data_IF_586248739973
#
_entry.id   IF_586248739973
#
_cell.length_a   1.000
_cell.length_b   1.000
_cell.length_c   1.000
_cell.angle_alpha   90.00
_cell.angle_beta   90.00
_cell.angle_gamma   90.00
#
_symmetry.space_group_name_H-M   'P 1'
#
loop_
_entity.id
_entity.type
_entity.pdbx_description
1 polymer ?
#
# COMPACT_ATOMS: atom_id res chain seq x y z
N UNK A 1 34.20 -47.80 -9.26
CA UNK A 1 33.96 -46.90 -8.06
C UNK A 1 33.95 -45.23 -8.30
N UNK A 2 32.88 -44.52 -7.84
CA UNK A 2 32.13 -43.77 -8.89
C UNK A 2 32.81 -42.38 -8.47
N UNK A 3 32.82 -41.13 -9.31
CA UNK A 3 33.35 -40.31 -9.89
C UNK A 3 31.70 -39.91 -9.16
N UNK A 4 32.17 -38.44 -7.99
CA UNK A 4 30.93 -37.82 -7.21
C UNK A 4 31.28 -36.81 -8.34
N UNK A 5 29.90 -36.19 -8.62
CA UNK A 5 30.01 -35.19 -9.75
C UNK A 5 29.34 -33.88 -8.57
N UNK A 6 30.02 -32.86 -7.90
CA UNK A 6 29.67 -32.14 -6.87
C UNK A 6 28.65 -31.35 -7.54
N UNK A 7 27.54 -31.67 -7.66
CA UNK A 7 26.77 -30.47 -8.05
C UNK A 7 26.51 -29.27 -7.09
N UNK A 8 27.45 -28.25 -7.45
CA UNK A 8 27.39 -26.53 -6.75
C UNK A 8 25.87 -26.39 -7.00
N UNK A 9 25.23 -25.85 -6.18
CA UNK A 9 24.23 -25.57 -6.05
C UNK A 9 24.20 -24.05 -7.27
N UNK A 10 23.90 -23.76 -8.29
CA UNK A 10 24.25 -22.95 -9.07
C UNK A 10 23.15 -21.76 -8.71
N UNK A 11 23.74 -20.90 -7.89
CA UNK A 11 23.85 -19.34 -7.05
C UNK A 11 22.65 -18.52 -8.48
N UNK A 12 21.43 -18.90 -8.64
CA UNK A 12 20.33 -18.61 -9.55
C UNK A 12 20.16 -16.92 -9.68
N UNK A 13 20.90 -16.28 -10.43
CA UNK A 13 20.62 -14.60 -10.43
C UNK A 13 19.33 -14.62 -10.71
N UNK A 14 18.18 -15.89 -11.32
CA UNK A 14 17.19 -15.98 -12.05
C UNK A 14 15.91 -15.23 -10.91
N UNK A 15 15.16 -14.27 -11.10
CA UNK A 15 14.53 -13.74 -10.29
C UNK A 15 13.03 -13.76 -11.75
N UNK A 16 11.71 -13.95 -10.67
CA UNK A 16 10.55 -13.68 -11.82
C UNK A 16 9.74 -12.09 -10.84
N UNK A 17 8.69 -11.43 -12.00
CA UNK A 17 8.38 -10.43 -11.46
C UNK A 17 6.51 -10.30 -12.32
N UNK A 18 5.76 -11.20 -11.21
CA UNK A 18 4.58 -11.12 -11.18
C UNK A 18 3.55 -10.16 -11.69
N UNK A 19 3.23 -9.58 -12.60
CA UNK A 19 2.31 -8.35 -13.22
C UNK A 19 1.03 -8.48 -12.78
N UNK A 20 0.23 -7.72 -11.59
CA UNK A 20 -0.91 -7.25 -11.68
C UNK A 20 -1.86 -6.03 -12.09
N UNK A 21 -2.93 -6.14 -12.64
CA UNK A 21 -4.16 -5.02 -12.53
C UNK A 21 -4.55 -4.46 -11.26
N UNK A 22 -4.65 -5.57 -10.06
CA UNK A 22 -4.86 -4.76 -8.71
C UNK A 22 -4.62 -6.07 -8.11
N UNK A 23 -4.21 -6.11 -6.75
CA UNK A 23 -3.91 -6.81 -5.82
C UNK A 23 -5.37 -8.01 -5.50
N UNK A 24 -6.41 -7.47 -5.55
CA UNK A 24 -7.91 -8.18 -5.71
C UNK A 24 -7.82 -9.41 -6.54
N UNK A 25 -7.03 -9.81 -7.70
CA UNK A 25 -6.79 -10.83 -8.56
C UNK A 25 -5.84 -11.69 -8.25
N UNK A 26 -6.32 -12.72 -8.82
CA UNK A 26 -5.23 -13.88 -8.28
C UNK A 26 -4.32 -13.74 -9.92
N UNK A 27 -4.87 -13.60 -11.03
CA UNK A 27 -3.92 -14.30 -12.25
C UNK A 27 -3.35 -13.03 -12.67
N UNK A 28 -2.16 -13.25 -13.34
CA UNK A 28 -1.05 -12.31 -13.70
C UNK A 28 -0.41 -12.68 -14.81
N UNK A 29 0.18 -11.29 -15.48
CA UNK A 29 1.33 -11.81 -16.60
C UNK A 29 2.62 -12.09 -15.79
N UNK A 30 3.59 -12.97 -15.90
CA UNK A 30 5.15 -13.60 -15.44
C UNK A 30 5.80 -13.48 -16.49
N UNK A 31 6.79 -12.42 -15.93
CA UNK A 31 7.81 -12.14 -16.70
C UNK A 31 9.25 -13.05 -15.78
N UNK A 32 10.12 -13.29 -16.53
CA UNK A 32 11.07 -14.17 -16.15
C UNK A 32 11.92 -13.79 -16.60
N UNK A 33 13.34 -13.60 -15.71
CA UNK A 33 14.60 -12.84 -16.04
C UNK A 33 15.85 -13.62 -15.68
N UNK A 34 16.93 -14.25 -16.30
CA UNK A 34 18.16 -14.90 -16.05
C UNK A 34 19.14 -14.27 -15.23
N UNK A 35 18.64 -13.25 -15.22
CA UNK A 35 20.24 -12.08 -15.06
C UNK A 35 19.62 -10.57 -14.41
N UNK A 36 20.57 -10.12 -13.28
CA UNK A 36 19.71 -8.85 -12.68
C UNK A 36 19.36 -7.72 -13.95
N UNK A 37 18.40 -7.26 -13.98
CA UNK A 37 17.64 -6.38 -15.13
C UNK A 37 17.85 -4.92 -14.05
N UNK A 38 17.78 -3.87 -15.12
CA UNK A 38 17.26 -2.47 -14.18
C UNK A 38 15.89 -2.48 -13.89
N UNK A 39 15.19 -2.11 -13.26
CA UNK A 39 13.86 -1.69 -12.90
C UNK A 39 13.34 -0.66 -14.62
N UNK A 40 13.62 -0.16 -15.64
CA UNK A 40 13.70 0.32 -16.48
C UNK A 40 13.00 -0.81 -17.75
N UNK A 41 13.81 -2.16 -17.95
CA UNK A 41 13.79 -3.14 -18.04
C UNK A 41 12.71 -3.38 -17.68
N UNK A 42 12.34 -4.06 -17.08
CA UNK A 42 10.84 -4.39 -16.30
C UNK A 42 9.90 -3.70 -16.21
N UNK A 43 9.69 -2.69 -16.56
CA UNK A 43 8.86 -1.90 -16.82
C UNK A 43 8.20 -1.42 -18.33
N UNK A 44 9.49 -1.76 -19.20
CA UNK A 44 9.42 -2.19 -20.75
C UNK A 44 8.85 -3.06 -21.08
N UNK A 45 9.29 -4.35 -20.30
CA UNK A 45 8.87 -5.47 -21.12
C UNK A 45 7.72 -5.57 -20.30
N UNK A 46 7.04 -5.16 -19.01
CA UNK A 46 5.60 -4.85 -18.95
C UNK A 46 4.80 -4.02 -19.63
N UNK A 47 5.36 -3.20 -20.27
CA UNK A 47 4.12 -2.33 -21.27
C UNK A 47 4.05 -2.97 -22.20
N UNK A 48 5.08 -3.76 -22.92
CA UNK A 48 5.05 -4.29 -24.35
C UNK A 48 4.04 -5.59 -24.47
N UNK A 49 4.06 -6.15 -23.03
CA UNK A 49 3.16 -7.43 -23.09
C UNK A 49 1.83 -7.11 -22.72
N UNK A 50 1.47 -5.91 -22.09
CA UNK A 50 0.67 -5.06 -21.19
C UNK A 50 -1.36 -5.63 -21.65
N UNK A 51 -1.01 -6.12 -22.87
CA UNK A 51 -2.49 -6.58 -23.69
C UNK A 51 -2.85 -8.10 -23.13
N UNK A 52 -1.55 -8.59 -22.70
CA UNK A 52 -1.35 -10.30 -22.19
C UNK A 52 -1.92 -9.78 -20.21
N UNK A 53 -1.74 -8.46 -19.89
CA UNK A 53 -2.55 -8.58 -18.27
C UNK A 53 -4.24 -9.53 -18.32
N UNK A 54 -4.47 -9.74 -17.73
CA UNK A 54 -5.91 -10.03 -17.29
C UNK A 54 -6.55 -9.34 -16.51
N UNK A 55 -7.33 -8.91 -17.07
CA UNK A 55 -8.09 -7.48 -17.13
C UNK A 55 -9.77 -8.21 -17.63
N UNK A 56 -10.83 -7.67 -16.53
CA UNK A 56 -12.11 -7.43 -16.47
C UNK A 56 -12.61 -6.92 -17.99
N UNK A 57 -13.68 -7.21 -18.88
CA UNK A 57 -13.84 -6.54 -19.69
C UNK A 57 -14.24 -4.90 -19.79
N UNK A 58 -14.41 -4.48 -18.58
CA UNK A 58 -14.81 -3.08 -17.82
C UNK A 58 -13.52 -2.28 -17.72
N UNK A 59 -12.41 -3.20 -17.39
CA UNK A 59 -10.64 -2.01 -17.21
C UNK A 59 -10.16 -2.24 -18.34
N UNK A 60 -10.13 -3.48 -19.59
CA UNK A 60 -9.28 -3.29 -20.31
C UNK A 60 -8.74 -1.86 -21.28
N UNK A 61 -9.32 -1.08 -21.05
CA UNK A 61 -9.02 0.14 -21.47
C UNK A 61 -8.11 1.14 -20.75
N UNK A 62 -8.93 1.12 -19.67
CA UNK A 62 -8.27 2.29 -18.83
C UNK A 62 -6.73 2.54 -18.03
N UNK A 63 -6.42 3.94 -18.74
CA UNK A 63 -4.82 4.16 -18.56
C UNK A 63 -4.08 3.39 -16.93
N UNK A 64 -2.90 3.18 -16.92
CA UNK A 64 -2.13 2.85 -15.64
C UNK A 64 -2.36 3.94 -14.92
N UNK A 65 -2.77 3.81 -13.94
CA UNK A 65 -2.45 4.92 -12.78
C UNK A 65 -1.46 4.99 -11.84
N UNK A 66 -0.36 5.61 -12.45
CA UNK A 66 0.83 5.26 -11.63
C UNK A 66 1.44 6.09 -10.91
N UNK A 67 0.80 6.92 -10.34
CA UNK A 67 0.83 7.12 -8.61
C UNK A 67 0.16 6.04 -7.57
N UNK A 68 -0.55 5.25 -8.18
CA UNK A 68 -0.58 4.00 -7.39
C UNK A 68 -0.04 2.68 -7.98
N UNK A 69 0.70 2.54 -8.31
CA UNK A 69 1.56 1.62 -8.75
C UNK A 69 2.78 1.73 -7.91
N UNK A 70 2.56 -0.01 -7.48
CA UNK A 70 3.59 -0.23 -6.62
C UNK A 70 4.58 -1.72 -6.75
N UNK A 71 5.72 -2.11 -6.96
CA UNK A 71 6.45 -2.93 -6.80
C UNK A 71 6.62 -3.53 -5.09
N UNK A 72 6.54 -4.94 -5.02
CA UNK A 72 6.53 -5.24 -3.85
C UNK A 72 7.23 -6.62 -3.79
N UNK A 73 7.94 -6.91 -2.62
CA UNK A 73 8.33 -7.85 -2.23
C UNK A 73 8.06 -9.31 -1.87
N UNK A 74 6.65 -8.97 -1.47
CA UNK A 74 5.85 -10.10 -1.01
C UNK A 74 4.31 -9.55 -0.53
N UNK A 75 3.87 -10.59 -0.16
CA UNK A 75 2.30 -10.10 0.36
C UNK A 75 1.93 -11.29 1.40
N UNK A 76 1.55 -11.35 2.43
CA UNK A 76 1.11 -10.28 3.05
C UNK A 76 2.59 -9.16 3.78
N UNK A 77 2.38 -7.63 4.23
CA UNK A 77 3.68 -7.58 4.68
C UNK A 77 3.92 -8.17 6.25
N UNK A 78 4.73 -8.39 6.39
CA UNK A 78 5.76 -9.15 7.36
C UNK A 78 5.40 -8.58 8.35
N UNK A 79 4.67 -7.22 9.27
CA UNK A 79 4.42 -6.96 10.03
C UNK A 79 2.41 -6.73 10.51
N UNK A 80 2.60 -7.14 9.77
CA UNK A 80 0.71 -6.82 9.43
C UNK A 80 -0.21 -7.92 10.53
N UNK A 81 0.35 -8.71 11.14
CA UNK A 81 -0.17 -9.51 11.83
C UNK A 81 -0.12 -9.09 13.33
N UNK A 82 1.36 -8.46 13.42
CA UNK A 82 1.96 -8.05 14.67
C UNK A 82 0.80 -6.76 15.18
N UNK A 83 1.04 -6.05 14.23
CA UNK A 83 -0.04 -4.81 14.43
C UNK A 83 -1.51 -4.90 14.84
N UNK A 84 -2.00 -6.17 13.67
CA UNK A 84 -3.64 -6.13 14.17
C UNK A 84 -3.76 -6.64 16.00
N UNK A 85 -2.68 -7.54 15.61
CA UNK A 85 -2.65 -8.04 17.18
C UNK A 85 -2.54 -7.03 18.22
N UNK A 86 -2.04 -6.07 18.40
CA UNK A 86 -1.54 -5.13 18.83
C UNK A 86 -2.78 -4.19 19.15
N UNK A 87 -3.31 -4.03 17.89
CA UNK A 87 -5.13 -3.31 18.30
C UNK A 87 -6.03 -3.93 18.98
N UNK A 88 -5.83 -5.44 19.06
CA UNK A 88 -6.76 -6.23 19.80
C UNK A 88 -6.39 -5.94 21.41
N UNK A 89 -5.22 -5.84 21.58
CA UNK A 89 -4.68 -6.01 22.68
C UNK A 89 -5.05 -4.90 23.55
N UNK A 90 -4.66 -3.57 22.75
CA UNK A 90 -5.00 -1.91 23.05
C UNK A 90 -6.81 -1.94 23.56
N UNK A 91 -7.45 -2.82 22.45
CA UNK A 91 -9.10 -2.53 22.65
C UNK A 91 -9.56 -2.97 23.87
N UNK A 92 -8.76 -4.16 24.51
CA UNK A 92 -8.72 -4.82 26.51
C UNK A 92 -8.68 -3.96 27.01
N UNK A 93 -7.87 -2.57 26.80
CA UNK A 93 -7.53 -1.53 28.04
C UNK A 93 -8.64 -0.64 28.07
N UNK A 94 -9.50 -0.16 27.12
CA UNK A 94 -10.18 1.32 26.61
C UNK A 94 -11.63 0.55 26.99
N UNK A 95 -12.56 1.78 26.76
CA UNK A 95 -14.11 1.43 27.04
C UNK A 95 -14.43 0.97 25.97
N UNK A 96 -16.03 0.55 26.30
CA UNK A 96 -16.50 -0.69 24.91
C UNK A 96 -16.78 0.51 24.22
N UNK A 97 -16.90 1.43 23.45
CA UNK A 97 -17.04 2.54 22.67
C UNK A 97 -16.06 2.49 21.66
N UNK A 98 -14.74 2.60 22.41
CA UNK A 98 -13.51 2.71 22.10
C UNK A 98 -12.90 1.31 21.36
N UNK A 99 -12.90 0.09 22.25
CA UNK A 99 -12.89 -1.12 22.04
C UNK A 99 -13.17 -1.22 21.16
N UNK A 100 -15.01 -0.78 20.09
CA UNK A 100 -15.71 -1.37 19.05
C UNK A 100 -14.22 -1.06 17.63
N UNK A 101 -14.25 0.66 17.93
CA UNK A 101 -13.23 1.26 17.01
C UNK A 101 -11.95 0.38 16.59
N UNK A 102 -11.39 0.27 18.01
CA UNK A 102 -9.87 -0.83 17.47
C UNK A 102 -10.34 -1.93 16.71
N UNK A 103 -11.49 -2.50 17.11
CA UNK A 103 -11.69 -3.95 16.50
C UNK A 103 -12.20 -3.99 15.05
N UNK A 104 -12.65 -2.67 14.79
CA UNK A 104 -13.22 -2.45 13.14
C UNK A 104 -12.19 -1.84 12.63
N UNK A 105 -10.87 -1.77 13.13
CA UNK A 105 -9.53 -1.14 12.47
C UNK A 105 -8.88 -2.63 12.13
N UNK A 106 -8.74 -3.51 12.95
CA UNK A 106 -8.00 -4.86 13.19
C UNK A 106 -8.34 -5.50 11.84
N UNK A 107 -10.33 -5.19 11.79
CA UNK A 107 -10.69 -6.07 10.87
C UNK A 107 -10.50 -5.93 9.50
N UNK A 108 -10.52 -4.50 9.81
CA UNK A 108 -10.14 -3.59 8.25
C UNK A 108 -8.86 -3.94 7.20
N UNK A 109 -7.92 -4.14 8.60
CA UNK A 109 -6.45 -3.87 7.77
C UNK A 109 -6.67 -5.62 7.14
N UNK A 110 -6.61 -6.60 8.32
CA UNK A 110 -6.35 -7.88 8.48
C UNK A 110 -7.40 -8.05 6.53
N UNK A 111 -8.08 -7.36 6.15
CA UNK A 111 -8.72 -7.58 4.85
C UNK A 111 -8.21 -7.02 3.59
N UNK A 112 -7.26 -5.65 3.76
CA UNK A 112 -6.77 -4.81 3.27
C UNK A 112 -5.44 -5.58 2.26
N UNK A 113 -5.41 -5.45 0.99
CA UNK A 113 -4.07 -5.76 0.55
C UNK A 113 -2.66 -5.38 0.52
N UNK A 114 -2.11 -5.24 1.64
CA UNK A 114 -0.72 -4.92 2.35
C UNK A 114 -0.02 -5.91 1.96
N UNK A 115 1.33 -4.96 1.45
CA UNK A 115 2.71 -5.96 0.86
C UNK A 115 3.68 -5.39 1.77
N UNK A 116 5.01 -5.63 1.13
CA UNK A 116 6.02 -5.12 1.37
C UNK A 116 6.76 -4.12 0.75
N UNK A 117 6.40 -3.47 0.44
CA UNK A 117 6.35 -2.40 -0.75
C UNK A 117 8.17 -1.58 -0.84
N UNK A 118 8.63 -1.84 -1.65
CA UNK A 118 9.73 -1.29 -2.59
C UNK A 118 9.54 0.62 -2.91
N UNK A 119 9.83 1.51 -1.89
CA UNK A 119 9.21 2.12 -2.08
C UNK A 119 10.76 2.99 -3.67
N UNK A 120 10.31 2.94 -4.68
CA UNK A 120 11.31 3.52 -5.65
C UNK A 120 9.82 4.13 -6.57
N UNK A 121 10.21 5.12 -7.66
CA UNK A 121 9.52 5.78 -8.49
C UNK A 121 9.29 4.62 -9.78
N UNK A 122 8.12 4.81 -9.79
CA UNK A 122 7.51 3.91 -11.21
C UNK A 122 7.03 4.27 -12.25
N UNK A 123 6.84 5.18 -12.17
CA UNK A 123 6.37 6.30 -13.28
C UNK A 123 7.25 5.91 -14.48
N UNK A 124 7.22 5.40 -15.41
CA UNK A 124 8.19 5.41 -16.89
C UNK A 124 8.93 6.15 -17.49
N UNK A 125 8.32 7.74 -17.62
CA UNK A 125 8.91 8.38 -18.10
C UNK A 125 10.34 9.12 -16.85
N UNK A 126 10.07 9.18 -15.86
CA UNK A 126 11.00 9.33 -14.45
C UNK A 126 11.97 8.26 -14.75
N UNK A 127 11.49 6.75 -14.59
CA UNK A 127 12.63 6.12 -14.30
C UNK A 127 13.63 6.02 -15.79
N UNK A 128 12.95 6.23 -16.96
CA UNK A 128 13.99 6.34 -18.14
C UNK A 128 14.59 7.19 -17.75
N UNK A 129 14.60 8.52 -17.24
CA UNK A 129 15.38 9.65 -17.38
C UNK A 129 16.34 9.89 -16.45
N UNK A 130 15.70 9.49 -15.08
CA UNK A 130 16.61 9.24 -14.37
C UNK A 130 17.35 7.95 -13.52
N UNK A 131 18.83 8.35 -13.59
CA UNK A 131 19.56 6.83 -13.31
C UNK A 131 19.46 6.52 -11.70
N UNK A 132 18.91 7.63 -11.01
CA UNK A 132 18.82 7.22 -9.52
C UNK A 132 17.65 6.47 -9.30
N UNK A 133 16.36 6.60 -10.00
CA UNK A 133 15.03 5.91 -10.17
C UNK A 133 15.00 4.54 -10.67
N UNK A 134 16.31 4.05 -11.61
CA UNK A 134 16.68 3.03 -11.93
C UNK A 134 17.51 1.59 -11.57
N UNK A 135 16.78 1.88 -10.63
CA UNK A 135 17.79 0.62 -9.61
C UNK A 135 17.57 -0.60 -10.34
N UNK A 136 18.83 -1.25 -10.04
CA UNK A 136 19.04 -2.53 -10.37
C UNK A 136 17.96 -3.96 -9.41
N UNK A 137 17.39 -4.61 -10.16
CA UNK A 137 16.42 -5.61 -9.46
C UNK A 137 16.98 -7.05 -9.71
N UNK A 138 17.10 -8.19 -8.51
CA UNK A 138 17.71 -9.05 -9.00
C UNK A 138 17.23 -9.98 -7.61
N UNK A 139 17.67 -11.17 -7.86
CA UNK A 139 17.55 -12.40 -7.24
C UNK A 139 18.49 -12.06 -5.66
N UNK A 140 18.93 -11.37 -5.35
CA UNK A 140 19.77 -11.39 -4.06
C UNK A 140 18.84 -10.43 -3.72
N UNK A 141 18.71 -9.10 -3.51
CA UNK A 141 17.69 -8.26 -3.22
C UNK A 141 16.67 -8.75 -2.53
N UNK A 142 16.21 -9.60 -3.36
CA UNK A 142 14.14 -9.82 -3.27
C UNK A 142 14.23 -11.75 -3.72
N UNK A 143 14.56 -12.62 -2.99
CA UNK A 143 14.42 -14.39 -3.07
C UNK A 143 13.18 -14.71 -3.46
N UNK A 144 12.26 -13.74 -3.70
CA UNK A 144 11.20 -14.38 -4.25
C UNK A 144 10.46 -13.73 -5.60
N UNK A 145 9.10 -14.24 -5.85
CA UNK A 145 8.38 -13.62 -6.90
C UNK A 145 8.32 -12.16 -6.34
N UNK A 146 8.42 -11.37 -7.19
CA UNK A 146 7.83 -9.86 -7.09
C UNK A 146 6.59 -9.58 -7.50
N UNK A 147 5.73 -9.08 -6.84
CA UNK A 147 4.71 -8.41 -7.26
C UNK A 147 4.47 -7.03 -7.56
N UNK A 148 4.44 -6.57 -9.15
CA UNK A 148 4.16 -5.27 -9.70
C UNK A 148 2.77 -4.96 -9.74
N UNK A 149 2.21 -4.27 -9.43
CA UNK A 149 0.72 -3.76 -9.36
C UNK A 149 0.65 -2.31 -10.21
N UNK A 150 0.08 -2.83 -11.21
CA UNK A 150 -0.30 -1.46 -12.01
C UNK A 150 -1.55 -1.22 -12.43
N UNK A 151 -2.36 -0.60 -11.17
CA UNK A 151 -3.84 -0.36 -10.96
C UNK A 151 -4.17 0.26 -11.90
N UNK A 152 -5.70 0.39 -12.68
CA UNK A 152 -6.24 1.41 -12.90
C UNK A 152 -6.69 2.23 -11.76
N UNK A 153 -7.08 4.13 -12.19
CA UNK A 153 -7.41 5.28 -11.22
C UNK A 153 -8.53 4.22 -10.18
N UNK A 154 -8.55 4.45 -9.07
CA UNK A 154 -9.74 4.09 -8.27
C UNK A 154 -10.57 5.35 -8.43
N UNK A 155 -11.61 4.92 -7.77
CA UNK A 155 -12.82 6.43 -7.61
C UNK A 155 -13.52 6.44 -6.26
N UNK A 156 -12.78 5.90 -5.19
CA UNK A 156 -12.60 5.97 -3.99
C UNK A 156 -11.47 6.56 -3.24
N UNK A 157 -11.73 6.95 -1.73
CA UNK A 157 -10.24 6.74 -0.68
C UNK A 157 -11.28 5.86 0.32
N UNK A 158 -10.05 5.71 1.21
CA UNK A 158 -10.23 4.78 2.67
C UNK A 158 -10.40 5.57 3.54
N UNK A 159 -11.24 5.88 4.53
CA UNK A 159 -10.91 6.64 5.68
C UNK A 159 -11.08 5.73 6.69
N UNK A 160 -9.96 5.74 7.49
CA UNK A 160 -9.96 4.30 8.83
C UNK A 160 -9.10 5.30 10.10
N UNK A 161 -8.94 4.38 10.91
CA UNK A 161 -8.56 4.92 12.44
C UNK A 161 -9.28 5.22 13.48
N UNK A 162 -9.33 6.45 14.38
CA UNK A 162 -10.39 6.28 15.28
C UNK A 162 -11.90 7.08 14.82
N UNK A 163 -12.52 6.67 13.70
CA UNK A 163 -13.70 6.86 13.02
C UNK A 163 -14.63 5.86 13.45
N UNK A 164 -16.21 6.13 13.44
CA UNK A 164 -17.52 5.61 13.82
C UNK A 164 -17.51 3.99 12.77
N UNK A 165 -17.13 4.70 12.27
CA UNK A 165 -16.93 3.29 10.64
C UNK A 165 -15.48 3.52 9.99
N UNK A 166 -15.20 2.47 9.76
CA UNK A 166 -13.74 2.04 8.80
C UNK A 166 -14.14 1.97 7.62
N UNK A 167 -13.63 3.05 6.60
CA UNK A 167 -15.02 2.39 5.61
C UNK A 167 -14.21 3.00 4.04
N UNK A 168 -14.54 2.37 2.62
CA UNK A 168 -14.54 3.26 1.42
C UNK A 168 -15.34 4.50 1.38
N UNK A 169 -14.83 5.82 0.96
CA UNK A 169 -15.66 6.67 0.61
C UNK A 169 -15.65 6.80 -1.04
N UNK A 170 -16.61 7.23 -1.83
CA UNK A 170 -16.30 8.37 -2.53
C UNK A 170 -15.60 9.32 -3.04
N UNK A 171 -14.23 9.03 -3.60
CA UNK A 171 -13.67 9.99 -4.54
C UNK A 171 -14.39 11.02 -5.11
N UNK A 172 -14.25 12.40 -4.35
CA UNK A 172 -14.70 13.92 -4.93
C UNK A 172 -13.54 14.36 -4.89
N UNK A 173 -13.38 15.55 -6.17
CA UNK A 173 -12.66 16.72 -6.28
C UNK A 173 -12.77 17.60 -5.22
N UNK A 174 -11.07 18.12 -4.70
CA UNK A 174 -11.35 18.98 -4.02
C UNK A 174 -12.07 18.66 -2.62
N UNK A 175 -12.09 17.50 -2.24
CA UNK A 175 -12.58 17.25 -0.99
C UNK A 175 -11.40 17.46 -0.06
N UNK A 176 -11.64 18.14 1.53
CA UNK A 176 -10.84 18.06 2.35
C UNK A 176 -10.88 16.74 3.29
N UNK A 177 -9.61 16.69 4.02
CA UNK A 177 -9.55 15.61 5.01
C UNK A 177 -10.93 15.84 5.97
N UNK A 178 -10.91 17.08 6.21
CA UNK A 178 -12.60 17.19 7.32
C UNK A 178 -13.63 16.67 6.96
N UNK A 179 -13.90 16.64 5.49
CA UNK A 179 -15.13 16.55 5.30
C UNK A 179 -15.42 14.99 4.50
N UNK A 180 -14.13 14.10 4.17
CA UNK A 180 -14.53 13.00 4.49
C UNK A 180 -14.22 12.15 5.55
N UNK A 181 -13.68 12.41 6.70
CA UNK A 181 -13.86 12.38 8.11
C UNK A 181 -15.37 12.58 9.36
N UNK A 182 -16.21 13.76 8.36
CA UNK A 182 -17.12 14.54 8.58
C UNK A 182 -18.53 13.05 8.40
N UNK A 183 -18.38 12.40 6.69
CA UNK A 183 -19.29 11.26 6.41
C UNK A 183 -19.28 10.25 7.04
N UNK A 184 -18.21 9.85 7.66
CA UNK A 184 -18.36 8.19 8.38
C UNK A 184 -17.86 8.69 10.14
N UNK A 185 -18.06 10.07 10.52
CA UNK A 185 -18.31 10.11 11.82
C UNK A 185 -16.33 9.64 12.54
N UNK A 186 -16.13 10.91 13.50
CA UNK A 186 -15.10 10.21 14.07
C UNK A 186 -15.60 9.92 15.44
N UNK A 187 -14.89 9.44 16.36
CA UNK A 187 -15.00 8.51 17.52
C UNK A 187 -14.22 9.48 18.78
N UNK A 188 -14.76 9.51 19.97
CA UNK A 188 -14.35 10.21 21.23
C UNK A 188 -13.00 10.57 21.53
N UNK A 189 -12.04 9.25 20.83
CA UNK A 189 -10.57 9.24 21.20
C UNK A 189 -9.70 9.65 20.17
N UNK A 190 -10.61 10.16 19.16
CA UNK A 190 -9.80 11.02 18.19
C UNK A 190 -8.58 12.22 18.13
N UNK A 191 -7.44 12.25 17.30
CA UNK A 191 -7.19 13.43 16.94
C UNK A 191 -8.27 14.12 16.56
N UNK A 192 -8.38 15.71 16.96
CA UNK A 192 -9.11 16.88 16.20
C UNK A 192 -8.32 17.73 15.76
N UNK A 193 -6.95 17.69 15.53
CA UNK A 193 -6.37 18.87 14.92
C UNK A 193 -5.55 18.59 13.71
N UNK A 194 -5.35 17.18 13.11
CA UNK A 194 -4.79 16.51 12.76
C UNK A 194 -5.17 15.17 11.99
N UNK A 195 -4.83 14.92 10.69
CA UNK A 195 -5.68 13.36 9.92
C UNK A 195 -3.96 13.44 8.94
N UNK A 196 -3.96 12.34 9.03
CA UNK A 196 -2.62 11.72 7.90
C UNK A 196 -3.09 11.32 6.91
N UNK A 197 -2.71 12.20 5.92
CA UNK A 197 -2.71 11.15 4.77
C UNK A 197 -2.18 11.02 4.17
N UNK A 198 -2.42 8.99 3.34
CA UNK A 198 -1.19 8.09 2.78
C UNK A 198 -1.84 8.05 1.42
N UNK A 199 -0.97 8.86 0.46
CA UNK A 199 -0.98 8.81 -0.86
C UNK A 199 -0.82 7.70 -1.31
N UNK A 200 -1.53 7.16 -2.87
CA UNK A 200 -1.61 5.99 -3.64
C UNK A 200 0.11 5.68 -3.83
N UNK A 201 0.98 6.40 -3.78
CA UNK A 201 2.44 6.12 -3.83
C UNK A 201 2.83 5.79 -2.32
N UNK A 202 2.51 5.57 -1.32
CA UNK A 202 2.64 5.96 0.09
C UNK A 202 3.42 6.93 0.53
N UNK A 203 3.77 8.20 0.07
CA UNK A 203 3.75 9.39 0.38
C UNK A 203 2.54 9.75 2.02
N UNK A 204 3.44 10.64 2.97
CA UNK A 204 2.80 10.57 4.31
C UNK A 204 2.41 11.86 4.22
N UNK A 205 1.32 12.43 4.29
CA UNK A 205 1.10 14.19 4.48
C UNK A 205 0.40 14.47 5.77
N UNK A 206 0.51 15.30 6.66
CA UNK A 206 0.21 16.02 7.89
C UNK A 206 -1.51 16.86 7.03
N UNK A 207 -2.76 16.98 7.43
CA UNK A 207 -3.34 17.37 6.72
C UNK A 207 -4.37 18.32 8.01
N UNK A 208 -4.52 19.43 8.05
CA UNK A 208 -4.73 20.07 9.10
C UNK A 208 -6.30 20.00 8.94
N UNK A 209 -6.67 19.59 10.21
CA UNK A 209 -8.86 19.57 10.39
C UNK A 209 -9.32 20.60 10.96
N UNK A 210 -8.58 21.14 12.02
CA UNK A 210 -9.43 22.10 12.67
C UNK A 210 -9.76 23.20 11.65
N UNK A 211 -10.87 24.32 12.13
CA UNK A 211 -11.74 25.00 11.69
C UNK A 211 -10.49 26.43 11.39
N UNK A 212 -9.62 26.57 12.67
CA UNK A 212 -8.74 27.53 12.45
C UNK A 212 -6.98 27.73 11.85
N UNK A 213 -6.77 26.20 11.48
CA UNK A 213 -5.57 25.79 10.30
C UNK A 213 -5.97 25.32 9.36
N UNK A 214 -7.13 25.90 8.53
CA UNK A 214 -7.55 25.36 6.89
C UNK A 214 -6.04 25.69 6.38
N UNK A 215 -5.78 24.65 5.43
CA UNK A 215 -4.63 24.36 4.28
C UNK A 215 -5.39 23.74 3.75
N UNK A 216 -5.72 23.66 2.10
CA UNK A 216 -6.33 22.85 1.26
C UNK A 216 -5.07 22.15 0.66
N UNK A 217 -5.20 20.65 1.23
CA UNK A 217 -4.26 20.07 0.44
C UNK A 217 -4.50 18.87 -0.55
N UNK A 218 -4.83 18.37 -2.33
CA UNK A 218 -4.95 17.83 -2.54
C UNK A 218 -4.92 16.13 -2.00
N UNK A 219 -6.09 15.36 -1.80
CA UNK A 219 -6.18 14.02 -1.72
C UNK A 219 -6.20 13.19 -2.94
N UNK A 220 -5.56 12.15 -3.47
CA UNK A 220 -5.66 11.15 -4.72
C UNK A 220 -6.66 9.94 -4.45
N UNK A 221 -7.33 9.88 -5.66
CA UNK A 221 -7.75 9.05 -5.70
C UNK A 221 -7.11 7.75 -5.61
N UNK A 222 -7.71 6.30 -4.28
CA UNK A 222 -6.69 5.57 -3.89
C UNK A 222 -5.94 6.20 -2.47
N UNK A 223 -6.36 6.98 -2.20
CA UNK A 223 -5.85 7.66 -0.78
C UNK A 223 -6.02 7.01 0.36
N UNK A 224 -5.45 7.07 1.52
CA UNK A 224 -6.07 6.80 2.69
C UNK A 224 -6.26 7.98 3.84
N UNK A 225 -7.31 8.48 4.10
CA UNK A 225 -7.53 9.42 5.74
C UNK A 225 -7.50 8.46 6.68
N UNK A 226 -6.05 9.25 6.76
CA UNK A 226 -6.39 7.90 8.43
C UNK A 226 -6.16 8.70 9.82
N UNK A 227 -7.29 9.11 10.73
CA UNK A 227 -6.95 9.86 12.19
C UNK A 227 -7.03 9.21 13.06
N UNK A 228 -5.71 9.17 13.68
CA UNK A 228 -4.85 8.63 14.57
C UNK A 228 -5.73 8.79 15.66
N UNK A 229 -5.86 7.96 17.07
CA UNK A 229 -5.82 7.79 17.65
C UNK A 229 -5.24 8.63 19.27
N UNK A 230 -5.92 9.23 20.32
CA UNK A 230 -5.38 10.11 21.06
C UNK A 230 -5.22 9.29 22.06
N UNK A 231 -4.27 9.80 23.04
CA UNK A 231 -4.16 9.17 24.30
C UNK A 231 -4.14 7.28 24.47
N UNK A 232 -3.11 7.49 23.21
CA UNK A 232 -3.32 5.57 23.54
C UNK A 232 -2.78 4.56 24.49
N UNK A 233 -3.47 3.84 24.98
CA UNK A 233 -3.38 3.06 26.46
C UNK A 233 -1.56 2.64 26.71
N UNK A 234 -0.61 2.99 27.80
CA UNK A 234 0.41 2.55 28.21
C UNK A 234 1.10 1.20 27.61
N UNK A 235 2.49 1.23 26.69
CA UNK A 235 3.09 0.35 26.19
C UNK A 235 2.60 0.25 24.59
N UNK A 236 1.75 1.42 23.96
CA UNK A 236 1.02 1.52 22.57
C UNK A 236 1.09 2.68 21.82
N UNK A 237 2.44 3.40 22.58
CA UNK A 237 2.33 4.80 22.05
C UNK A 237 2.57 5.31 21.08
N UNK A 238 3.30 4.31 20.33
CA UNK A 238 3.77 4.30 18.44
C UNK A 238 2.94 4.02 17.59
N UNK A 239 1.93 3.03 18.23
CA UNK A 239 0.79 2.25 17.55
C UNK A 239 0.23 3.01 16.42
N UNK A 240 -0.06 4.69 15.91
CA UNK A 240 -0.36 5.13 15.41
C UNK A 240 0.53 5.20 13.96
N UNK A 241 2.15 5.42 14.44
CA UNK A 241 3.15 5.24 13.54
C UNK A 241 3.25 4.53 12.81
N UNK A 242 3.16 3.34 13.67
CA UNK A 242 3.32 1.37 12.85
C UNK A 242 2.28 1.67 12.01
N UNK A 243 0.67 1.93 12.39
CA UNK A 243 -0.38 1.56 11.53
C UNK A 243 -0.58 2.61 10.34
N UNK A 244 0.16 3.55 10.15
CA UNK A 244 0.70 5.09 9.48
C UNK A 244 1.61 4.20 8.25
N UNK A 245 2.60 3.29 8.78
CA UNK A 245 3.83 2.63 8.28
C UNK A 245 3.59 1.54 7.59
N UNK A 246 2.18 0.90 7.74
CA UNK A 246 2.27 -0.35 7.17
C UNK A 246 1.07 -0.07 6.22
N UNK A 247 -0.14 0.90 6.77
CA UNK A 247 -1.02 1.38 5.72
C UNK A 247 -0.45 1.92 4.23
N UNK A 248 0.83 2.75 4.45
CA UNK A 248 1.89 2.80 2.80
C UNK A 248 2.10 2.09 2.40
N UNK A 249 1.80 0.66 2.52
CA UNK A 249 2.36 -0.42 2.11
C UNK A 249 1.23 -1.34 1.63
N UNK A 250 -0.25 -0.15 1.35
CA UNK A 250 -1.11 -0.89 0.76
C UNK A 250 -1.47 -1.02 -0.46
N UNK A 251 -1.63 -1.69 -1.86
CA UNK A 251 -1.77 -2.01 -3.23
C UNK A 251 -3.28 -1.71 -2.91
N UNK A 252 -3.33 -1.37 -4.43
CA UNK A 252 -4.75 -1.05 -5.75
C UNK A 252 -5.02 -2.86 -5.94
#
# INVERSE_FOLDING_TARGET
MTLASSNLPVDSDAFTVQVYNSRNQTEHLQLNYTQPVRLEQVLTDTIANIRLLPTTKEKSNQPIYWTGAGLYKGFPHPNKPNIIRQLEKASELVGPSEQKTFQQLATQLDKLKIGDRLFTPLDYDLVRINRTSNPIISAQQLPGPMSLVLPSRPDSVWVLGAVQHNSEQPWVTRTSANQYLEQVGTASYSNNSIATIIQPDGAVEQHPIAYWNKDHKDIAPGAIVYLGFNNLPTGYQSLNDEIINLLRNKAL
#
